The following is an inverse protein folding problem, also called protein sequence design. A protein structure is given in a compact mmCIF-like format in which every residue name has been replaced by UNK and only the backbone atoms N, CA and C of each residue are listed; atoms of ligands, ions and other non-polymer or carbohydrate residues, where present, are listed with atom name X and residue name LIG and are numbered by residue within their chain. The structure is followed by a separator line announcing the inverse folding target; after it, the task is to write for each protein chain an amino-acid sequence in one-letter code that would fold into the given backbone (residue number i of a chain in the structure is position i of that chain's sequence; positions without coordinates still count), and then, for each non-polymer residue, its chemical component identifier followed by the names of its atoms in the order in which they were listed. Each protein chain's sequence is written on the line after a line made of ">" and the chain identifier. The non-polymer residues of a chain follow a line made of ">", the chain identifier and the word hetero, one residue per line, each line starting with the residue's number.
data_IF_886467833549
#
_entry.id   IF_886467833549
#
_cell.length_a   1.000
_cell.length_b   1.000
_cell.length_c   1.000
_cell.angle_alpha   90.00
_cell.angle_beta   90.00
_cell.angle_gamma   90.00
#
_symmetry.space_group_name_H-M   'P 1'
#
loop_
_entity.id
_entity.type
_entity.pdbx_description
1 polymer ?
#
# COMPACT_ATOMS: atom_id res chain seq x y z
N UNK A 1 -12.53 -0.25 24.49
CA UNK A 1 -12.80 1.22 24.35
C UNK A 1 -12.76 1.70 22.77
N UNK A 2 -13.88 1.01 22.54
CA UNK A 2 -14.31 0.75 21.02
C UNK A 2 -15.04 2.06 20.56
N UNK A 3 -14.22 2.59 19.04
CA UNK A 3 -14.82 3.63 18.16
C UNK A 3 -15.06 4.87 18.38
N UNK A 4 -14.47 6.34 18.28
CA UNK A 4 -14.70 7.18 17.88
C UNK A 4 -15.68 7.39 16.60
N UNK A 5 -16.43 7.89 17.07
CA UNK A 5 -17.56 8.09 15.65
C UNK A 5 -16.89 9.02 14.45
N UNK A 6 -16.63 8.87 13.28
CA UNK A 6 -15.76 9.70 12.54
C UNK A 6 -16.62 11.37 12.60
N UNK A 7 -15.92 12.21 12.68
CA UNK A 7 -16.36 13.39 12.14
C UNK A 7 -17.02 13.40 11.12
N UNK A 8 -18.14 14.61 11.35
CA UNK A 8 -18.91 14.53 9.85
C UNK A 8 -18.12 14.92 9.16
N UNK A 9 -17.72 14.70 7.74
CA UNK A 9 -17.11 14.79 6.54
C UNK A 9 -17.35 15.92 6.07
N UNK A 10 -17.18 17.12 5.91
CA UNK A 10 -17.61 18.32 5.29
C UNK A 10 -17.10 17.97 3.91
N UNK A 11 -18.04 18.13 2.99
CA UNK A 11 -17.53 17.66 1.71
C UNK A 11 -17.06 18.87 0.98
N UNK A 12 -17.54 20.36 1.11
CA UNK A 12 -17.37 21.52 0.62
C UNK A 12 -15.82 21.95 1.34
N UNK A 13 -15.24 21.29 2.29
CA UNK A 13 -13.76 21.49 3.11
C UNK A 13 -12.87 20.19 2.45
N UNK A 14 -12.08 21.12 1.63
CA UNK A 14 -10.24 19.61 1.38
C UNK A 14 -10.02 19.03 2.96
N UNK A 15 -10.25 17.96 3.06
CA UNK A 15 -9.76 17.37 4.20
C UNK A 15 -8.32 16.58 3.77
N UNK A 16 -7.36 16.61 4.47
CA UNK A 16 -5.84 16.58 3.91
C UNK A 16 -5.99 14.59 4.11
N UNK A 17 -5.10 14.65 3.43
CA UNK A 17 -5.27 13.02 3.95
C UNK A 17 -3.95 12.36 4.60
N UNK A 18 -4.07 11.08 5.41
CA UNK A 18 -3.53 10.62 6.21
C UNK A 18 -2.80 9.33 5.32
N UNK A 19 -2.04 9.45 4.77
CA UNK A 19 -1.29 7.84 3.89
C UNK A 19 -1.05 7.12 5.16
N UNK A 20 -0.34 6.90 6.45
CA UNK A 20 0.05 6.75 7.55
C UNK A 20 -0.96 5.99 8.39
N UNK A 21 -2.18 6.37 8.27
CA UNK A 21 -3.29 5.98 9.13
C UNK A 21 -4.40 4.63 8.21
N UNK A 22 -3.57 4.78 7.35
CA UNK A 22 -4.34 3.46 5.94
C UNK A 22 -3.61 2.24 6.28
N UNK A 23 -4.78 1.63 6.21
CA UNK A 23 -4.55 -0.36 6.54
C UNK A 23 -3.23 -0.56 5.60
N UNK A 24 -3.53 -0.28 4.42
CA UNK A 24 -2.55 -0.59 3.41
C UNK A 24 -0.76 0.03 3.47
N UNK A 25 -0.30 1.56 4.15
CA UNK A 25 0.88 1.69 4.33
C UNK A 25 1.56 0.90 5.50
N UNK A 26 -0.01 0.86 6.73
CA UNK A 26 0.97 0.04 7.87
C UNK A 26 1.04 -1.50 7.66
N UNK A 27 0.63 -2.06 6.60
CA UNK A 27 0.61 -3.70 6.56
C UNK A 27 1.98 -3.56 5.74
N UNK A 28 2.39 -2.25 4.76
CA UNK A 28 3.56 -2.47 3.94
C UNK A 28 4.79 -2.13 4.94
N UNK A 29 4.71 -1.35 5.58
CA UNK A 29 5.70 -0.80 7.28
C UNK A 29 6.14 -1.84 8.02
N UNK A 30 4.78 -2.49 8.46
CA UNK A 30 5.48 -3.85 8.98
C UNK A 30 5.86 -4.92 8.54
N UNK A 31 5.63 -5.35 7.32
CA UNK A 31 5.59 -6.33 6.57
C UNK A 31 6.93 -6.55 5.70
N UNK A 32 7.53 -5.21 4.99
CA UNK A 32 7.87 -5.10 3.52
C UNK A 32 9.38 -5.98 3.64
N UNK A 33 10.20 -5.80 5.10
CA UNK A 33 11.46 -5.98 5.19
C UNK A 33 11.69 -7.63 5.04
N UNK A 34 10.62 -8.47 5.90
CA UNK A 34 10.58 -9.68 6.50
C UNK A 34 10.29 -10.37 4.58
N UNK A 35 9.31 -9.67 4.08
CA UNK A 35 8.99 -10.32 2.59
C UNK A 35 10.10 -9.70 1.60
N UNK A 36 10.99 -8.82 1.71
CA UNK A 36 12.45 -8.59 1.44
C UNK A 36 13.22 -9.85 1.62
N UNK A 37 13.61 -10.36 2.69
CA UNK A 37 13.78 -11.75 2.86
C UNK A 37 13.49 -12.61 2.60
N UNK A 38 12.31 -13.02 2.33
CA UNK A 38 11.85 -14.44 2.32
C UNK A 38 11.67 -14.61 0.97
N UNK A 39 11.78 -13.39 0.25
CA UNK A 39 11.08 -13.64 -0.98
C UNK A 39 11.44 -15.23 -2.20
N UNK A 40 12.87 -14.32 -2.38
CA UNK A 40 13.20 -15.42 -3.15
C UNK A 40 13.54 -16.64 -3.02
N UNK A 41 13.64 -17.54 -2.07
CA UNK A 41 13.30 -18.38 -1.33
C UNK A 41 11.66 -19.01 -1.70
N UNK A 42 10.92 -17.93 -1.03
CA UNK A 42 9.32 -18.36 -0.98
C UNK A 42 8.94 -18.50 -2.69
N UNK A 43 8.95 -17.73 -3.15
CA UNK A 43 8.29 -16.78 -4.19
C UNK A 43 8.73 -17.00 -5.57
N UNK A 44 9.87 -16.83 -5.57
CA UNK A 44 10.61 -16.74 -7.14
C UNK A 44 10.18 -17.67 -7.94
N UNK A 45 10.28 -18.94 -7.88
CA UNK A 45 9.89 -20.18 -8.49
C UNK A 45 8.18 -19.81 -8.92
N UNK A 46 7.17 -19.35 -8.80
CA UNK A 46 6.29 -18.92 -8.70
C UNK A 46 5.92 -17.59 -9.23
N UNK A 47 6.25 -16.50 -9.16
CA UNK A 47 6.02 -14.95 -9.30
C UNK A 47 7.33 -14.86 -9.86
N UNK A 48 8.68 -15.11 -10.28
CA UNK A 48 9.79 -15.01 -11.25
C UNK A 48 10.48 -14.25 -10.41
N UNK A 49 11.15 -13.44 -11.19
CA UNK A 49 12.52 -12.00 -10.70
C UNK A 49 11.82 -11.17 -9.68
N UNK A 50 12.77 -10.74 -8.58
CA UNK A 50 12.55 -9.22 -7.85
C UNK A 50 13.21 -8.11 -8.79
N UNK A 51 12.52 -7.51 -9.21
CA UNK A 51 13.08 -6.46 -10.34
C UNK A 51 13.95 -5.43 -9.12
N UNK A 52 14.37 -5.11 -9.10
CA UNK A 52 15.23 -3.80 -8.45
C UNK A 52 14.57 -2.33 -7.51
N UNK A 53 14.03 -2.28 -8.92
CA UNK A 53 12.83 -0.99 -9.02
C UNK A 53 11.55 -1.32 -7.97
N UNK A 54 11.44 -2.31 -7.78
CA UNK A 54 10.12 -2.92 -6.59
C UNK A 54 10.56 -2.50 -5.66
N UNK A 55 11.74 -2.26 -5.15
CA UNK A 55 12.40 -1.89 -4.11
C UNK A 55 12.08 -0.46 -3.62
N UNK A 56 12.59 0.00 -4.30
CA UNK A 56 13.08 1.59 -4.41
C UNK A 56 11.47 2.41 -4.64
N UNK A 57 10.47 1.75 -5.44
CA UNK A 57 8.92 2.48 -5.03
C UNK A 57 8.68 1.92 -3.88
N UNK A 58 8.64 0.65 -3.23
CA UNK A 58 7.94 0.32 -2.22
C UNK A 58 8.40 0.98 -1.12
N UNK A 59 9.94 1.54 -0.54
CA UNK A 59 10.85 2.58 -0.03
C UNK A 59 10.17 3.87 -0.29
N UNK A 60 10.30 4.43 -1.33
CA UNK A 60 9.72 5.58 -1.57
C UNK A 60 8.49 6.02 -1.05
N UNK A 61 7.61 5.07 -1.25
CA UNK A 61 6.31 4.71 -0.90
C UNK A 61 5.97 4.78 0.88
N UNK A 62 7.09 4.17 1.58
CA UNK A 62 7.18 4.25 2.48
C UNK A 62 7.73 5.64 3.26
N UNK A 63 7.97 7.03 2.42
CA UNK A 63 8.45 7.92 3.01
C UNK A 63 7.24 8.55 3.57
N UNK A 64 5.96 8.58 2.66
CA UNK A 64 5.12 9.47 3.19
C UNK A 64 3.58 9.19 2.51
N UNK A 65 3.55 7.66 1.99
CA UNK A 65 2.27 6.99 1.36
C UNK A 65 1.51 8.05 0.29
N UNK A 66 2.21 8.88 -0.35
CA UNK A 66 1.48 9.47 -1.45
C UNK A 66 1.90 8.85 -2.51
N UNK A 67 0.83 8.95 -3.14
CA UNK A 67 0.77 8.17 -5.01
C UNK A 67 1.52 8.06 -6.03
N UNK A 68 2.73 9.71 -5.98
CA UNK A 68 3.53 9.95 -6.78
C UNK A 68 4.59 9.19 -6.34
N UNK A 69 4.93 8.45 -4.87
CA UNK A 69 5.76 7.57 -5.16
C UNK A 69 5.52 6.03 -4.96
N UNK A 70 4.19 5.57 -4.95
CA UNK A 70 3.95 4.49 -5.47
C UNK A 70 2.61 4.11 -4.74
N UNK A 71 1.84 2.99 -5.05
CA UNK A 71 0.80 2.40 -4.84
C UNK A 71 0.51 1.39 -5.11
N UNK A 72 -0.73 0.51 -4.67
CA UNK A 72 -1.14 -0.85 -5.04
C UNK A 72 -2.42 -0.49 -6.33
N UNK A 73 -2.28 -1.10 -7.15
CA UNK A 73 -3.24 -1.47 -8.14
C UNK A 73 -3.86 -2.79 -8.11
N UNK A 74 -5.22 -2.75 -7.15
CA UNK A 74 -5.89 -3.82 -6.77
C UNK A 74 -6.89 -4.20 -8.42
N UNK A 75 -6.75 -5.33 -8.55
CA UNK A 75 -7.59 -5.97 -9.54
C UNK A 75 -8.27 -7.35 -8.73
N UNK A 76 -10.00 -7.09 -9.25
CA UNK A 76 -10.69 -7.62 -8.97
C UNK A 76 -10.51 -9.06 -10.38
N UNK A 77 -10.43 -10.60 -10.41
CA UNK A 77 -10.08 -11.25 -11.19
C UNK A 77 -11.71 -11.31 -11.95
N UNK A 78 -12.61 -11.52 -11.17
CA UNK A 78 -13.89 -12.44 -11.97
C UNK A 78 -14.86 -11.19 -12.22
N UNK A 79 -14.95 -9.53 -11.92
CA UNK A 79 -15.63 -8.18 -12.76
C UNK A 79 -14.70 -7.53 -13.22
N UNK A 80 -13.44 -7.38 -13.15
CA UNK A 80 -12.72 -6.40 -13.72
C UNK A 80 -12.23 -5.55 -12.80
N UNK A 81 -12.93 -4.81 -12.10
CA UNK A 81 -12.71 -3.74 -11.30
C UNK A 81 -11.40 -3.61 -10.63
N UNK A 82 -10.78 -2.31 -11.26
CA UNK A 82 -9.92 -1.86 -11.02
C UNK A 82 -9.80 -0.70 -10.01
N UNK A 83 -9.10 -0.80 -9.19
CA UNK A 83 -8.36 0.97 -8.31
C UNK A 83 -6.91 0.90 -7.46
N UNK A 84 -6.56 2.37 -7.07
CA UNK A 84 -5.09 2.63 -6.98
C UNK A 84 -5.85 3.03 -5.37
N UNK A 85 -4.27 2.13 -4.75
CA UNK A 85 -4.63 2.34 -3.18
C UNK A 85 -3.59 2.84 -2.66
N UNK A 86 -3.18 3.64 -1.61
CA UNK A 86 -2.10 4.27 -1.05
C UNK A 86 -3.03 4.26 0.13
#
# INVERSE_FOLDING_TARGET
>A
MLNACPAEIDFDVYQPRNPKASAYYRCVEDHFEQLETVRDDRYQSRLGFWRPYVTDVIRRYLDCGDLHFGFARVKCEDCGHEYLLA
#
